data_IF_250199197782
#
_entry.id   IF_250199197782
#
_cell.length_a   1.000
_cell.length_b   1.000
_cell.length_c   1.000
_cell.angle_alpha   90.00
_cell.angle_beta   90.00
_cell.angle_gamma   90.00
#
_symmetry.space_group_name_H-M   'P 1'
#
loop_
_entity.id
_entity.type
_entity.pdbx_description
1 polymer ?
#
# COMPACT_ATOMS: atom_id res chain seq x y z
N UNK A 1 -45.60 -10.40 55.36
CA UNK A 1 -44.77 -10.64 55.38
C UNK A 1 -44.21 -10.94 53.96
N UNK A 2 -44.00 -9.47 53.58
CA UNK A 2 -43.55 -9.39 51.99
C UNK A 2 -42.14 -9.10 52.02
N UNK A 3 -41.64 -10.39 51.42
CA UNK A 3 -39.88 -10.01 50.69
C UNK A 3 -39.71 -9.45 49.80
N UNK A 4 -39.08 -8.41 49.57
CA UNK A 4 -38.47 -7.48 48.53
C UNK A 4 -37.67 -8.00 47.88
N UNK A 5 -37.96 -8.08 46.27
CA UNK A 5 -37.84 -8.78 45.34
C UNK A 5 -36.45 -7.46 44.80
N UNK A 6 -35.02 -8.00 44.68
CA UNK A 6 -34.17 -7.48 44.78
C UNK A 6 -33.68 -7.52 43.31
N UNK A 7 -33.81 -6.39 42.61
CA UNK A 7 -33.62 -5.91 40.65
C UNK A 7 -32.09 -6.40 40.77
N UNK A 8 -31.17 -7.13 40.36
CA UNK A 8 -30.56 -6.90 39.77
C UNK A 8 -29.99 -6.54 38.71
N UNK A 9 -29.91 -4.98 38.63
CA UNK A 9 -29.63 -4.42 36.75
C UNK A 9 -28.19 -4.71 36.36
N UNK A 10 -28.36 -6.08 35.59
CA UNK A 10 -27.18 -6.12 34.44
C UNK A 10 -26.82 -5.24 33.88
N UNK A 11 -25.85 -3.92 34.17
CA UNK A 11 -25.45 -3.37 32.94
C UNK A 11 -24.37 -3.64 31.95
N UNK A 12 -25.16 -3.97 31.08
CA UNK A 12 -24.51 -4.35 29.75
C UNK A 12 -23.70 -3.21 29.13
N UNK A 13 -22.33 -3.47 29.30
CA UNK A 13 -21.74 -2.37 29.04
C UNK A 13 -20.81 -2.74 27.60
N UNK A 14 -21.57 -2.39 26.43
CA UNK A 14 -21.36 -2.36 25.28
C UNK A 14 -19.88 -1.54 25.20
N UNK A 15 -19.13 -2.38 25.40
CA UNK A 15 -17.36 -1.74 24.69
C UNK A 15 -17.62 -2.16 23.17
N UNK A 16 -17.82 -0.72 22.48
CA UNK A 16 -17.50 -0.20 21.19
C UNK A 16 -15.91 -0.51 21.36
N UNK A 17 -15.23 -1.19 20.73
CA UNK A 17 -14.06 -2.19 20.60
C UNK A 17 -13.68 -1.33 18.68
N UNK A 18 -13.47 -0.24 18.88
CA UNK A 18 -13.25 0.68 17.75
C UNK A 18 -12.15 -0.07 16.89
N UNK A 19 -12.28 -0.86 16.21
CA UNK A 19 -11.03 -2.06 15.06
C UNK A 19 -10.58 -0.78 14.83
N UNK A 20 -9.46 -0.38 14.79
CA UNK A 20 -8.09 0.50 13.84
C UNK A 20 -8.34 -0.34 12.98
N UNK A 21 -9.14 0.23 12.01
CA UNK A 21 -8.73 -0.08 10.36
C UNK A 21 -7.39 -0.94 10.26
N UNK A 22 -6.89 -2.20 9.77
CA UNK A 22 -5.54 -2.32 9.56
C UNK A 22 -5.12 -1.20 8.14
N UNK A 23 -4.40 -0.54 8.19
CA UNK A 23 -3.59 0.23 7.34
C UNK A 23 -3.58 -0.86 5.93
N UNK A 24 -3.99 -0.48 4.48
CA UNK A 24 -4.05 -1.24 2.95
C UNK A 24 -2.30 -0.69 2.78
N UNK A 25 -2.15 -2.43 2.04
CA UNK A 25 -0.87 -2.23 1.97
C UNK A 25 -0.32 -2.15 0.74
N UNK A 26 0.32 -1.61 0.02
CA UNK A 26 0.58 -1.37 -1.35
C UNK A 26 1.99 -1.38 -1.73
N UNK A 27 2.19 -2.14 -2.59
CA UNK A 27 3.56 -2.37 -3.39
C UNK A 27 4.02 -1.12 -4.29
N UNK A 28 5.60 -0.43 -3.91
CA UNK A 28 5.71 0.56 -4.65
C UNK A 28 7.66 -0.15 -5.56
N UNK A 29 7.56 -0.70 -6.68
CA UNK A 29 8.30 -1.52 -7.32
C UNK A 29 9.37 0.33 -7.77
N UNK A 30 10.73 -0.05 -7.40
CA UNK A 30 11.58 0.73 -8.44
C UNK A 30 13.11 0.34 -8.56
N UNK A 31 13.50 0.93 -9.54
CA UNK A 31 15.18 0.52 -9.96
C UNK A 31 16.26 0.91 -9.25
N UNK A 32 16.40 0.64 -8.08
CA UNK A 32 17.42 0.79 -6.90
C UNK A 32 17.94 -0.86 -6.46
N UNK A 33 19.28 -0.94 -6.38
CA UNK A 33 19.52 -2.21 -5.59
C UNK A 33 19.18 -2.06 -4.36
N UNK A 34 19.58 -3.00 -3.31
CA UNK A 34 19.05 -3.17 -1.73
C UNK A 34 20.21 -1.67 -1.02
N UNK A 35 20.94 -2.02 -1.41
CA UNK A 35 22.02 -0.83 -0.81
C UNK A 35 22.47 0.39 -1.91
N UNK A 36 22.64 1.53 -0.94
CA UNK A 36 23.35 2.48 -1.13
C UNK A 36 21.76 4.06 -0.92
N UNK A 37 23.19 5.04 -1.73
CA UNK A 37 22.33 6.68 -1.31
C UNK A 37 20.86 6.27 -1.77
N UNK A 38 20.41 5.99 -2.94
CA UNK A 38 19.64 5.92 -3.68
C UNK A 38 18.71 5.20 -2.72
N UNK A 39 18.51 3.80 -2.33
CA UNK A 39 18.00 3.40 -1.72
C UNK A 39 17.57 3.86 -0.30
N UNK A 40 18.47 4.32 0.59
CA UNK A 40 18.53 5.11 1.71
C UNK A 40 17.98 5.74 1.89
N UNK A 41 17.78 6.98 0.71
CA UNK A 41 16.26 7.95 -0.05
C UNK A 41 15.32 7.58 0.41
N UNK A 42 15.17 6.43 -0.62
CA UNK A 42 13.17 5.96 -1.00
C UNK A 42 13.21 5.63 0.71
N UNK A 43 13.41 4.62 1.09
CA UNK A 43 13.34 4.55 2.33
C UNK A 43 12.51 5.55 3.35
N UNK A 44 13.71 6.61 3.25
CA UNK A 44 13.25 7.50 4.29
C UNK A 44 12.28 8.58 3.49
N UNK A 45 11.41 8.21 2.31
CA UNK A 45 10.31 9.16 2.08
C UNK A 45 9.18 8.26 2.26
N UNK A 46 9.35 6.78 1.76
CA UNK A 46 8.39 5.65 2.27
C UNK A 46 7.87 6.24 3.89
N UNK A 47 9.09 5.88 4.56
CA UNK A 47 9.10 6.32 6.07
C UNK A 47 8.22 7.17 6.32
N UNK A 48 8.34 8.31 5.77
CA UNK A 48 7.84 9.49 5.89
C UNK A 48 6.38 9.83 5.53
N UNK A 49 5.87 9.13 4.64
CA UNK A 49 4.61 9.20 4.00
C UNK A 49 3.72 8.16 4.98
N UNK A 50 4.81 7.16 5.23
CA UNK A 50 3.71 5.65 6.32
C UNK A 50 3.46 6.25 7.73
N UNK A 51 4.14 7.48 8.43
CA UNK A 51 4.10 8.07 9.37
C UNK A 51 3.56 9.18 9.50
N UNK A 52 2.87 9.89 7.91
CA UNK A 52 2.27 10.95 7.93
C UNK A 52 0.57 10.68 8.20
N UNK A 53 0.07 9.47 7.85
CA UNK A 53 -0.91 9.05 7.69
C UNK A 53 -1.36 7.35 8.54
N UNK A 54 -2.21 7.30 8.50
CA UNK A 54 -2.89 5.75 8.92
C UNK A 54 -4.39 4.96 7.90
N UNK A 55 -4.18 5.40 6.67
CA UNK A 55 -4.85 4.36 5.81
C UNK A 55 -3.67 3.49 4.95
N UNK A 56 -3.05 4.26 4.59
CA UNK A 56 -2.09 3.32 3.72
C UNK A 56 -0.72 3.15 4.17
N UNK A 57 -0.21 1.56 4.09
CA UNK A 57 1.27 1.66 4.09
C UNK A 57 1.73 1.06 2.91
N UNK A 58 2.50 2.10 2.18
CA UNK A 58 3.69 1.58 1.52
C UNK A 58 4.76 0.66 1.46
N UNK A 59 4.80 -0.25 0.49
CA UNK A 59 5.59 -1.24 0.73
C UNK A 59 6.73 -0.88 -0.42
N UNK A 60 8.09 -0.74 -0.01
CA UNK A 60 9.25 -0.47 -1.04
C UNK A 60 9.61 -1.62 -1.37
N UNK A 61 9.69 -1.95 -2.70
CA UNK A 61 10.50 -3.11 -3.58
C UNK A 61 11.61 -2.79 -4.42
N UNK A 62 12.82 -3.09 -3.90
CA UNK A 62 14.11 -2.45 -4.82
C UNK A 62 14.17 -3.98 -5.83
N UNK A 63 14.20 -3.55 -6.60
CA UNK A 63 14.43 -4.24 -7.84
C UNK A 63 15.90 -4.48 -8.80
N UNK A 64 16.73 -3.14 -8.22
CA UNK A 64 18.34 -3.60 -8.27
C UNK A 64 18.23 -2.62 -10.36
N UNK A 65 17.57 -2.85 -11.06
CA UNK A 65 17.51 -2.19 -12.43
C UNK A 65 16.37 -2.06 -12.90
N UNK A 66 16.24 -1.46 -14.38
CA UNK A 66 14.70 -1.13 -15.17
C UNK A 66 14.22 -2.46 -15.57
N UNK A 67 14.94 -3.21 -16.07
CA UNK A 67 15.08 -4.56 -16.43
C UNK A 67 14.59 -5.73 -15.56
N UNK A 68 15.20 -5.44 -15.10
CA UNK A 68 14.58 -6.37 -13.70
C UNK A 68 13.41 -6.08 -12.92
N UNK A 69 12.89 -4.94 -12.97
CA UNK A 69 11.51 -4.04 -12.72
C UNK A 69 10.82 -4.61 -13.48
N UNK A 70 10.84 -4.49 -14.92
CA UNK A 70 10.17 -4.84 -15.65
C UNK A 70 9.70 -6.36 -15.52
N UNK A 71 10.58 -7.06 -15.58
CA UNK A 71 10.41 -8.35 -15.70
C UNK A 71 9.41 -9.23 -14.02
N UNK A 72 10.03 -8.24 -12.79
CA UNK A 72 9.04 -8.30 -12.15
C UNK A 72 8.04 -8.12 -11.71
N UNK A 73 7.52 -6.78 -12.61
CA UNK A 73 6.31 -5.66 -12.70
C UNK A 73 5.62 -6.75 -13.66
N UNK A 74 5.72 -7.38 -14.30
CA UNK A 74 5.12 -8.64 -15.40
C UNK A 74 4.83 -9.11 -15.01
N UNK A 75 5.65 -10.27 -13.95
CA UNK A 75 5.18 -11.54 -13.44
C UNK A 75 4.01 -11.15 -12.62
N UNK A 76 4.05 -9.85 -12.08
CA UNK A 76 3.36 -9.93 -10.15
C UNK A 76 1.90 -9.59 -11.16
N UNK A 77 2.14 -9.18 -12.40
CA UNK A 77 0.69 -8.90 -13.18
C UNK A 77 0.01 -10.09 -13.59
N UNK A 78 0.76 -10.80 -14.26
CA UNK A 78 0.18 -12.19 -14.44
C UNK A 78 -0.14 -12.88 -13.10
N UNK A 79 0.34 -12.75 -12.02
CA UNK A 79 -0.39 -13.71 -10.45
C UNK A 79 -1.49 -12.79 -10.41
N UNK A 80 -2.02 -11.52 -10.85
CA UNK A 80 -3.04 -11.48 -10.37
C UNK A 80 -2.60 -10.19 -8.81
N UNK A 81 -1.64 -10.45 -9.13
CA UNK A 81 -0.67 -8.97 -7.65
C UNK A 81 0.03 -8.07 -7.79
N UNK A 82 -0.80 -7.37 -8.93
CA UNK A 82 0.57 -5.99 -9.85
C UNK A 82 0.79 -5.23 -8.73
N UNK A 83 2.27 -4.46 -8.63
CA UNK A 83 1.99 -3.21 -7.95
C UNK A 83 1.37 -2.07 -8.30
N UNK A 84 1.11 -1.58 -6.98
CA UNK A 84 0.27 -0.36 -6.97
C UNK A 84 1.18 1.18 -7.94
N UNK A 85 2.31 1.01 -7.64
CA UNK A 85 3.37 2.21 -8.16
C UNK A 85 4.34 1.00 -8.57
N UNK A 86 4.77 1.60 -9.62
CA UNK A 86 6.37 1.33 -10.85
C UNK A 86 7.22 2.24 -11.12
N UNK A 87 8.37 2.05 -10.79
CA UNK A 87 9.48 3.07 -11.49
C UNK A 87 9.70 2.27 -12.64
N UNK A 88 9.76 3.22 -14.03
CA UNK A 88 9.87 2.48 -15.22
C UNK A 88 11.11 3.63 -16.23
N UNK A 89 11.37 2.88 -17.27
CA UNK A 89 12.24 3.59 -18.24
C UNK A 89 10.72 4.32 -19.15
N UNK A 90 11.24 4.98 -19.84
CA UNK A 90 10.38 5.89 -20.79
C UNK A 90 9.71 4.66 -22.11
N UNK A 91 10.19 3.87 -22.74
CA UNK A 91 10.05 3.11 -23.44
C UNK A 91 9.18 1.63 -22.72
N UNK A 92 9.26 1.23 -21.67
CA UNK A 92 8.67 0.24 -20.66
C UNK A 92 6.80 1.30 -20.36
N UNK A 93 7.51 2.05 -20.23
CA UNK A 93 6.01 2.98 -19.95
C UNK A 93 5.18 2.91 -21.27
N UNK A 94 5.50 3.20 -22.13
CA UNK A 94 5.19 3.56 -23.40
C UNK A 94 4.24 1.74 -23.93
N UNK A 95 5.39 1.12 -24.16
CA UNK A 95 4.81 -0.31 -23.94
C UNK A 95 3.65 -0.37 -23.20
N UNK A 96 3.56 -0.63 -21.83
CA UNK A 96 2.59 -0.84 -21.34
C UNK A 96 1.45 0.23 -21.12
N UNK A 97 1.46 1.00 -21.67
CA UNK A 97 0.49 2.29 -22.04
C UNK A 97 0.04 2.03 -23.12
N UNK A 98 0.20 0.92 -24.06
CA UNK A 98 -0.15 0.83 -25.48
C UNK A 98 -1.17 -0.46 -26.03
N UNK A 99 -0.81 -0.95 -24.22
CA UNK A 99 -1.79 -2.26 -23.96
C UNK A 99 -2.86 -2.25 -23.07
N UNK A 100 -2.64 -1.22 -22.40
CA UNK A 100 -4.18 -1.07 -21.42
C UNK A 100 -3.33 -1.43 -20.45
N UNK A 101 -2.15 -1.67 -19.91
CA UNK A 101 -2.01 -2.36 -18.40
C UNK A 101 -1.37 -1.08 -17.84
N UNK A 102 -1.56 0.05 -17.68
CA UNK A 102 -1.32 0.95 -16.57
C UNK A 102 -2.14 1.98 -16.60
N UNK A 103 -2.61 2.75 -15.91
CA UNK A 103 -3.35 3.87 -15.45
C UNK A 103 -2.59 5.05 -16.06
N UNK A 104 -3.18 6.03 -16.81
CA UNK A 104 -2.38 7.33 -16.92
C UNK A 104 -2.40 8.09 -15.47
N UNK A 105 -1.89 8.71 -15.08
CA UNK A 105 -1.64 9.20 -13.82
C UNK A 105 -2.34 10.59 -14.04
N UNK A 106 -2.18 11.43 -15.02
CA UNK A 106 -3.37 12.39 -15.47
C UNK A 106 -4.68 12.25 -14.83
N UNK A 107 -5.30 11.00 -15.09
CA UNK A 107 -6.31 10.44 -14.32
C UNK A 107 -6.98 10.50 -12.86
N UNK A 108 -5.71 10.61 -12.19
CA UNK A 108 -5.72 10.37 -11.10
C UNK A 108 -5.33 12.04 -10.41
N UNK A 109 -5.01 12.90 -11.34
CA UNK A 109 -4.72 14.33 -10.67
C UNK A 109 -5.75 15.34 -11.54
N UNK A 110 -6.51 14.49 -11.86
CA UNK A 110 -8.30 15.43 -11.89
C UNK A 110 -8.70 16.69 -10.64
N UNK A 111 -8.23 17.56 -10.43
CA UNK A 111 -8.60 18.22 -9.07
C UNK A 111 -10.25 19.05 -9.82
#
# INVERSE_FOLDING_TARGET
>A
MFKPFTVVAVGLSLALSGAALAKEKIDFMFPAPVDGKLTMEMTRVIKQFNDSQQDVEVRGIFTGNYDTTKIKAESAQKAGQPPALVIMSANFTTDLALKDEILPMDELFKY
#
